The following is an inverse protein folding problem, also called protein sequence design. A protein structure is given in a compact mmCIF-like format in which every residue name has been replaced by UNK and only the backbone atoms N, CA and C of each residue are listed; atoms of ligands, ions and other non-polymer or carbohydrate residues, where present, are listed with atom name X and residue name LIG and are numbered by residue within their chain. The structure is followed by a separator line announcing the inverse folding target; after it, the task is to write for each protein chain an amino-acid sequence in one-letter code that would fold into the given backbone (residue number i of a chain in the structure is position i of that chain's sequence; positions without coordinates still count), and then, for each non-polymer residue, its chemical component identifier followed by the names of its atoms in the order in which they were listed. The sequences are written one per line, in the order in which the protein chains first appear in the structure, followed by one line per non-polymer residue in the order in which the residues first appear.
data_IF_118033630404
#
_entry.id   IF_118033630404
#
_cell.length_a   1.000
_cell.length_b   1.000
_cell.length_c   1.000
_cell.angle_alpha   90.00
_cell.angle_beta   90.00
_cell.angle_gamma   90.00
#
_symmetry.space_group_name_H-M   'P 1'
#
loop_
_entity.id
_entity.type
_entity.pdbx_description
1 polymer ?
#
# COMPACT_ATOMS: atom_id res chain seq x y z
N UNK A 1 6.70 -0.63 -17.89
CA UNK A 1 8.28 -1.77 -17.59
C UNK A 1 9.14 -0.91 -16.19
N UNK A 2 9.31 -1.65 -15.17
CA UNK A 2 10.09 -1.18 -13.86
C UNK A 2 11.64 -1.19 -14.53
N UNK A 3 12.35 -0.09 -15.00
CA UNK A 3 13.75 -0.11 -15.46
C UNK A 3 14.33 0.55 -13.91
N UNK A 4 15.95 0.43 -13.76
CA UNK A 4 17.06 0.83 -12.98
C UNK A 4 17.95 0.82 -14.16
N UNK A 5 18.66 2.45 -13.51
CA UNK A 5 19.97 2.39 -14.58
C UNK A 5 21.07 1.49 -14.17
N UNK A 6 21.46 1.12 -14.93
CA UNK A 6 22.65 -0.02 -14.54
C UNK A 6 24.17 0.95 -14.05
N UNK A 7 23.80 0.02 -12.56
CA UNK A 7 25.36 0.33 -12.19
C UNK A 7 26.33 -0.14 -12.35
N UNK A 8 26.45 -0.89 -13.47
CA UNK A 8 27.68 -1.47 -13.75
C UNK A 8 28.40 -0.77 -14.71
N UNK A 9 27.62 0.22 -15.78
CA UNK A 9 27.45 0.27 -16.62
C UNK A 9 27.71 2.47 -16.89
N UNK A 10 28.09 3.23 -16.16
CA UNK A 10 28.35 4.30 -15.32
C UNK A 10 28.72 5.17 -16.78
N UNK A 11 29.78 4.96 -17.02
CA UNK A 11 30.67 5.53 -18.00
C UNK A 11 30.23 5.24 -19.26
N UNK A 12 29.30 4.66 -19.75
CA UNK A 12 28.59 4.05 -21.07
C UNK A 12 28.04 5.53 -21.68
N UNK A 13 28.61 5.63 -23.14
CA UNK A 13 28.18 6.82 -23.63
C UNK A 13 26.82 7.06 -23.73
N UNK A 14 25.18 6.00 -23.60
CA UNK A 14 24.29 6.51 -23.39
C UNK A 14 23.99 5.36 -21.69
N UNK A 15 22.42 5.60 -21.15
CA UNK A 15 22.39 4.80 -20.36
C UNK A 15 21.83 2.93 -20.36
N UNK A 16 22.70 2.26 -19.65
CA UNK A 16 22.11 1.21 -20.31
C UNK A 16 20.98 0.74 -18.78
N UNK A 17 19.84 0.18 -19.25
CA UNK A 17 18.60 -0.08 -18.31
C UNK A 17 18.58 -1.64 -17.99
N UNK A 18 18.48 -1.78 -16.74
CA UNK A 18 17.97 -2.90 -16.21
C UNK A 18 16.14 -2.95 -15.70
N UNK A 19 15.99 -4.52 -16.39
CA UNK A 19 14.63 -4.49 -16.41
C UNK A 19 13.88 -5.52 -15.36
N UNK A 20 12.84 -4.87 -14.44
CA UNK A 20 12.25 -5.87 -13.50
C UNK A 20 11.70 -7.17 -14.22
N UNK A 21 11.76 -8.28 -14.08
CA UNK A 21 10.73 -9.21 -14.46
C UNK A 21 9.54 -9.44 -13.47
N UNK A 22 8.66 -9.46 -14.26
CA UNK A 22 7.46 -10.02 -13.45
C UNK A 22 6.49 -11.32 -14.03
N UNK A 23 6.40 -12.03 -13.74
CA UNK A 23 5.16 -13.30 -14.12
C UNK A 23 3.90 -12.79 -13.76
N UNK A 24 2.74 -12.82 -14.94
CA UNK A 24 1.78 -12.52 -14.42
C UNK A 24 0.77 -13.89 -15.62
N UNK A 25 -0.51 -13.71 -15.60
CA UNK A 25 -1.48 -14.75 -15.87
C UNK A 25 -2.26 -13.40 -16.70
N UNK A 26 -2.33 -12.52 -16.31
CA UNK A 26 -3.14 -11.28 -17.00
C UNK A 26 -2.91 -11.02 -18.08
N UNK A 27 -3.71 -10.91 -19.02
CA UNK A 27 -3.89 -10.61 -20.64
C UNK A 27 -3.56 -9.72 -20.43
N UNK A 28 -3.41 -8.96 -19.95
CA UNK A 28 -3.70 -7.01 -20.05
C UNK A 28 -2.10 -7.14 -21.18
N UNK A 29 -1.92 -5.52 -21.74
CA UNK A 29 -0.59 -5.62 -22.54
C UNK A 29 0.71 -5.29 -21.24
N UNK A 30 1.61 -5.36 -21.54
CA UNK A 30 2.70 -5.60 -20.77
C UNK A 30 3.17 -4.22 -19.48
N UNK A 31 2.96 -3.43 -20.33
CA UNK A 31 2.65 -1.89 -19.39
C UNK A 31 1.53 -1.92 -18.78
N UNK A 32 0.80 -1.91 -18.79
CA UNK A 32 -0.77 -2.02 -18.43
C UNK A 32 -0.40 -3.05 -17.22
N UNK A 33 -0.19 -4.08 -17.13
CA UNK A 33 0.17 -5.21 -16.48
C UNK A 33 0.82 -4.76 -15.48
N UNK A 34 2.70 -3.74 -15.77
CA UNK A 34 2.81 -3.78 -14.89
C UNK A 34 2.20 -2.34 -13.93
N UNK A 35 1.94 -1.40 -14.58
CA UNK A 35 0.99 -0.55 -13.48
C UNK A 35 0.17 -0.92 -12.64
N UNK A 36 -0.65 -2.00 -13.48
CA UNK A 36 -1.77 -3.00 -12.21
C UNK A 36 -1.39 -3.37 -11.11
N UNK A 37 0.16 -3.86 -11.56
CA UNK A 37 1.13 -4.77 -10.67
C UNK A 37 1.57 -3.76 -9.18
N UNK A 38 2.05 -2.57 -9.83
CA UNK A 38 2.84 -1.78 -9.33
C UNK A 38 1.29 -1.25 -8.14
N UNK A 39 0.47 -0.65 -8.50
CA UNK A 39 -0.56 -0.23 -7.79
C UNK A 39 -1.47 -1.51 -6.82
N UNK A 40 -1.01 -2.24 -6.54
CA UNK A 40 -1.10 -3.37 -5.38
C UNK A 40 -0.07 -2.89 -4.29
N UNK A 41 0.85 -2.36 -4.80
CA UNK A 41 1.48 -1.69 -3.06
C UNK A 41 1.26 -1.04 -2.07
N UNK A 42 -0.07 -0.51 -2.67
CA UNK A 42 -0.96 0.14 -1.98
C UNK A 42 -1.73 -0.95 -0.58
N UNK A 43 -1.35 -1.96 -0.94
CA UNK A 43 -1.91 -2.80 0.07
C UNK A 43 -1.24 -2.46 1.76
N UNK A 44 -0.22 -2.32 1.14
CA UNK A 44 1.05 -2.85 2.48
C UNK A 44 0.88 -1.13 3.57
N UNK A 45 0.82 0.27 3.03
CA UNK A 45 0.41 1.14 3.54
C UNK A 45 -1.13 0.99 4.34
N UNK A 46 -1.58 0.48 3.56
CA UNK A 46 -3.28 0.32 4.37
C UNK A 46 -3.57 -0.74 5.80
N UNK A 47 -2.28 -1.32 5.24
CA UNK A 47 -2.00 -2.38 6.50
C UNK A 47 -1.44 -1.67 7.58
N UNK A 48 -0.37 -1.30 6.96
CA UNK A 48 0.29 -0.42 7.85
C UNK A 48 -0.26 0.49 9.02
N UNK A 49 -1.56 1.17 8.19
CA UNK A 49 -2.13 2.03 9.44
C UNK A 49 -3.38 0.93 10.08
N UNK A 50 -3.81 -0.19 9.82
CA UNK A 50 -3.99 -0.76 10.78
C UNK A 50 -3.47 -1.28 11.82
N UNK A 51 -2.18 -1.97 11.13
CA UNK A 51 -1.41 -2.34 12.57
C UNK A 51 -1.08 -0.94 13.38
N UNK A 52 -0.82 0.00 12.90
CA UNK A 52 -0.44 0.75 13.99
C UNK A 52 -1.30 1.74 14.86
N UNK A 53 -2.37 1.29 13.88
CA UNK A 53 -3.88 1.79 14.78
C UNK A 53 -4.76 0.41 15.38
N UNK A 54 -5.64 0.05 15.14
CA UNK A 54 -6.25 -0.59 16.15
C UNK A 54 -6.14 -1.73 16.26
N UNK A 55 -4.57 -2.38 15.82
CA UNK A 55 -4.32 -3.62 16.08
C UNK A 55 -2.87 -3.36 16.72
N UNK A 56 -2.67 -2.13 17.28
CA UNK A 56 -1.56 -1.79 18.25
C UNK A 56 -2.19 -2.07 19.50
N UNK A 57 -3.42 -2.39 20.10
CA UNK A 57 -3.65 -3.15 21.20
C UNK A 57 -4.87 -3.97 21.14
N UNK A 58 -4.97 -5.14 21.13
CA UNK A 58 -6.10 -5.68 21.40
C UNK A 58 -6.95 -5.53 22.80
N UNK A 59 -7.85 -5.53 22.54
CA UNK A 59 -9.03 -5.15 23.96
C UNK A 59 -9.09 -6.21 24.98
N UNK A 60 -9.10 -7.40 24.67
CA UNK A 60 -9.56 -8.36 25.48
C UNK A 60 -8.82 -9.91 25.61
N UNK A 61 -8.62 -10.80 26.38
CA UNK A 61 -8.17 -11.76 26.69
C UNK A 61 -8.96 -13.05 25.80
N UNK A 62 -9.84 -12.49 25.74
CA UNK A 62 -10.69 -13.45 25.21
C UNK A 62 -10.61 -13.62 23.47
N UNK A 63 -10.53 -14.44 22.56
CA UNK A 63 -10.57 -14.81 21.40
C UNK A 63 -11.42 -14.24 20.48
N UNK A 64 -13.18 -15.16 21.25
CA UNK A 64 -14.03 -14.44 20.00
C UNK A 64 -14.49 -12.89 20.47
N UNK A 65 -14.00 -12.29 21.53
CA UNK A 65 -14.51 -11.08 21.37
C UNK A 65 -13.35 -10.07 20.67
N UNK A 66 -11.70 -10.78 20.73
CA UNK A 66 -10.87 -9.94 19.47
C UNK A 66 -11.28 -9.94 18.59
N UNK A 67 -11.78 -11.42 17.67
CA UNK A 67 -12.49 -11.94 16.45
C UNK A 67 -13.59 -10.52 16.03
N UNK A 68 -14.62 -10.41 16.62
CA UNK A 68 -15.70 -9.71 16.28
C UNK A 68 -15.29 -7.67 16.63
N UNK A 69 -14.33 -7.56 17.38
CA UNK A 69 -13.20 -6.36 17.58
C UNK A 69 -12.93 -6.11 15.95
N UNK A 70 -12.31 -7.20 15.71
CA UNK A 70 -11.18 -6.98 14.64
C UNK A 70 -12.30 -6.48 13.12
N UNK A 71 -13.25 -6.97 12.87
CA UNK A 71 -13.84 -7.64 11.73
C UNK A 71 -14.83 -5.87 12.19
N UNK A 72 -15.30 -5.20 13.10
CA UNK A 72 -15.53 -3.87 13.50
C UNK A 72 -14.29 -2.89 13.27
N UNK A 73 -13.03 -3.25 13.31
CA UNK A 73 -11.88 -2.60 13.17
C UNK A 73 -11.35 -2.40 11.81
N UNK A 74 -11.55 -3.29 10.80
CA UNK A 74 -11.46 -3.47 9.74
C UNK A 74 -12.46 -2.48 8.86
N UNK A 75 -13.73 -3.24 8.99
CA UNK A 75 -14.85 -2.23 8.70
C UNK A 75 -14.50 -0.53 8.70
N UNK A 76 -14.61 -0.32 10.13
CA UNK A 76 -14.71 1.02 10.26
C UNK A 76 -13.33 1.71 9.20
N UNK A 77 -12.02 0.90 9.49
CA UNK A 77 -10.82 1.51 8.58
C UNK A 77 -10.94 1.48 7.36
N UNK A 78 -11.54 0.32 6.39
CA UNK A 78 -12.01 0.62 5.02
C UNK A 78 -12.88 1.67 4.88
N UNK A 79 -14.06 2.12 5.79
CA UNK A 79 -14.84 3.26 5.36
C UNK A 79 -14.50 4.44 5.72
N UNK A 80 -13.73 4.42 6.79
CA UNK A 80 -12.35 6.07 6.79
C UNK A 80 -11.70 5.87 5.70
N UNK A 81 -11.14 5.04 5.31
CA UNK A 81 -10.21 5.31 4.10
C UNK A 81 -11.00 5.41 3.05
N UNK A 82 -12.34 5.33 2.45
CA UNK A 82 -13.23 5.69 1.68
C UNK A 82 -13.62 7.03 1.48
N UNK A 83 -14.08 7.24 2.68
CA UNK A 83 -14.72 8.61 2.76
C UNK A 83 -13.64 10.07 2.78
N UNK A 84 -11.93 9.28 2.91
CA UNK A 84 -10.87 10.51 2.84
C UNK A 84 -10.82 10.53 1.46
N UNK A 85 -10.72 9.52 0.38
CA UNK A 85 -10.63 9.48 -0.62
C UNK A 85 -11.34 10.07 -1.62
N UNK A 86 -12.90 10.31 -1.20
CA UNK A 86 -14.11 11.14 -1.81
C UNK A 86 -13.41 12.54 -1.01
N UNK A 87 -13.33 12.70 0.07
CA UNK A 87 -13.13 13.99 0.55
C UNK A 87 -11.46 14.65 -0.24
N UNK A 88 -10.77 13.86 -0.67
CA UNK A 88 -9.75 14.36 -1.32
C UNK A 88 -8.34 14.66 -0.57
N UNK A 89 -7.71 15.86 -1.22
CA UNK A 89 -6.52 16.57 -0.51
C UNK A 89 -5.61 15.60 0.11
N UNK A 90 -5.08 15.82 1.58
CA UNK A 90 -4.54 15.44 2.47
C UNK A 90 -5.22 13.93 2.82
N UNK A 91 -6.48 13.71 2.97
CA UNK A 91 -7.52 12.32 3.26
C UNK A 91 -7.33 11.94 2.79
N UNK A 92 -6.86 11.84 1.51
CA UNK A 92 -6.76 10.98 0.38
C UNK A 92 -5.62 10.03 0.30
N UNK A 93 -5.09 9.78 1.14
CA UNK A 93 -3.17 9.47 1.08
C UNK A 93 -2.95 8.78 2.55
N UNK A 94 -3.14 7.39 2.68
CA UNK A 94 -2.52 6.92 3.97
C UNK A 94 -1.40 7.18 4.64
N UNK A 95 -1.41 7.50 5.84
CA UNK A 95 -0.20 8.49 6.61
C UNK A 95 -0.97 9.65 6.58
N UNK A 96 -2.50 9.96 6.25
CA UNK A 96 -2.09 11.82 5.90
C UNK A 96 -2.22 12.62 7.82
N UNK A 97 -1.99 11.94 8.69
CA UNK A 97 -1.63 12.29 10.01
C UNK A 97 -0.60 12.20 10.78
N UNK A 98 0.95 12.90 10.52
CA UNK A 98 1.92 12.55 11.60
C UNK A 98 1.09 12.77 12.79
N UNK A 99 1.08 11.88 13.83
CA UNK A 99 0.86 11.82 15.37
C UNK A 99 1.69 12.58 15.91
N UNK A 100 1.34 13.71 16.00
CA UNK A 100 2.36 15.25 16.17
C UNK A 100 1.34 16.62 15.99
N UNK A 101 0.38 16.95 16.69
CA UNK A 101 -0.46 17.78 16.90
C UNK A 101 -1.41 17.85 18.12
N UNK A 102 -0.26 18.07 19.03
CA UNK A 102 -1.35 18.16 20.56
C UNK A 102 -0.13 18.72 21.90
#
# INVERSE_FOLDING_TARGET
MRRVKDARHLDALFPVWRYHPFVTNSALPVDQADITHRRHAIIETTFADLIDGPLAHIPSGLFAANCAWLACAVIAHNLLRAVGTLAGGHHAVARGLPCAAT
#
